data_IF_074127721692
#
_entry.id   IF_074127721692
#
_cell.length_a   1.000
_cell.length_b   1.000
_cell.length_c   1.000
_cell.angle_alpha   90.00
_cell.angle_beta   90.00
_cell.angle_gamma   90.00
#
_symmetry.space_group_name_H-M   'P 1'
#
loop_
_entity.id
_entity.type
_entity.pdbx_description
1 polymer ?
#
# COMPACT_ATOMS: atom_id res chain seq x y z
N UNK A 1 -1.62 5.10 -7.68
CA UNK A 1 -1.50 4.08 -8.59
C UNK A 1 -2.57 4.67 -9.94
N UNK A 2 -3.76 4.83 -9.23
CA UNK A 2 -4.68 5.12 -10.10
C UNK A 2 -4.60 6.50 -10.94
N UNK A 3 -3.66 7.54 -10.27
CA UNK A 3 -3.73 8.97 -10.81
C UNK A 3 -2.61 8.59 -11.82
N UNK A 4 -1.80 7.95 -11.91
CA UNK A 4 -0.95 7.75 -13.07
C UNK A 4 -1.38 6.83 -13.95
N UNK A 5 -2.49 5.72 -14.59
CA UNK A 5 -3.28 4.83 -14.77
C UNK A 5 -4.14 5.74 -15.80
N UNK A 6 -4.75 6.72 -15.00
CA UNK A 6 -5.43 7.98 -15.45
C UNK A 6 -5.09 8.54 -16.03
N UNK A 7 -4.30 9.06 -15.40
CA UNK A 7 -2.96 10.38 -16.29
C UNK A 7 -2.70 9.59 -17.72
N UNK A 8 -1.98 8.43 -17.69
CA UNK A 8 -1.40 8.19 -19.21
C UNK A 8 -2.68 7.43 -19.58
N UNK A 9 -4.14 7.19 -19.22
CA UNK A 9 -4.75 7.17 -20.17
C UNK A 9 -5.80 8.45 -20.75
N UNK A 10 -5.51 9.32 -20.03
CA UNK A 10 -6.19 10.62 -20.49
C UNK A 10 -5.27 11.92 -20.83
N UNK A 11 -4.24 11.43 -21.56
CA UNK A 11 -3.76 12.13 -22.12
C UNK A 11 -3.80 12.15 -24.07
N UNK A 12 -4.14 13.45 -24.21
CA UNK A 12 -4.48 13.91 -25.71
C UNK A 12 -3.71 13.02 -26.91
N UNK A 13 -4.46 12.48 -27.89
CA UNK A 13 -4.06 11.07 -28.91
C UNK A 13 -2.82 11.03 -29.42
N UNK A 14 -2.44 12.92 -29.80
CA UNK A 14 -0.66 12.69 -30.15
C UNK A 14 0.10 13.16 -29.11
N UNK A 15 -0.26 12.52 -27.93
CA UNK A 15 0.91 12.25 -26.71
C UNK A 15 0.87 11.08 -26.14
N UNK A 16 -0.08 10.01 -26.07
CA UNK A 16 -0.23 8.81 -25.68
C UNK A 16 0.37 7.72 -25.78
N UNK A 17 1.30 7.34 -25.00
CA UNK A 17 1.89 6.42 -24.89
C UNK A 17 0.85 5.00 -25.51
N UNK A 18 1.51 3.91 -26.55
CA UNK A 18 0.05 2.56 -26.38
C UNK A 18 0.07 2.13 -25.37
N UNK A 19 -1.04 1.45 -25.15
CA UNK A 19 -1.90 0.99 -23.75
C UNK A 19 -0.78 -0.09 -23.22
N UNK A 20 -0.57 -1.12 -24.28
CA UNK A 20 0.53 -1.99 -24.25
C UNK A 20 1.74 -1.09 -23.78
N UNK A 21 2.35 -0.11 -24.05
CA UNK A 21 3.71 0.00 -23.09
C UNK A 21 3.51 1.04 -21.50
N UNK A 22 2.22 1.53 -21.65
CA UNK A 22 1.77 1.43 -20.13
C UNK A 22 2.29 1.08 -19.31
N UNK A 23 1.23 -0.60 -19.32
CA UNK A 23 1.13 -1.16 -19.19
C UNK A 23 2.80 -1.83 -18.78
N UNK A 24 3.60 -1.99 -19.45
CA UNK A 24 5.06 -2.58 -19.33
C UNK A 24 5.70 -1.60 -18.25
N UNK A 25 5.47 -0.38 -18.48
CA UNK A 25 6.43 0.63 -17.76
C UNK A 25 5.62 0.76 -16.15
N UNK A 26 3.81 0.14 -15.73
CA UNK A 26 3.84 -0.16 -14.42
C UNK A 26 3.95 -1.29 -14.20
N UNK A 27 4.40 -2.57 -14.91
CA UNK A 27 4.18 -4.08 -14.50
C UNK A 27 6.00 -3.80 -14.00
N UNK A 28 6.69 -3.25 -15.11
CA UNK A 28 7.98 -3.49 -14.59
C UNK A 28 8.20 -2.42 -13.01
N UNK A 29 7.49 -1.21 -13.08
CA UNK A 29 8.02 -0.31 -12.02
C UNK A 29 7.17 -1.11 -10.64
N UNK A 30 6.42 -1.86 -10.83
CA UNK A 30 5.63 -2.93 -9.67
C UNK A 30 6.77 -4.30 -9.19
N UNK A 31 7.06 -5.05 -10.22
CA UNK A 31 8.47 -5.69 -9.76
C UNK A 31 10.00 -4.91 -9.71
N UNK A 32 10.20 -3.75 -10.21
CA UNK A 32 11.31 -3.11 -9.30
C UNK A 32 11.08 -2.82 -7.97
N UNK A 33 10.03 -2.09 -7.90
CA UNK A 33 9.86 -1.81 -6.20
C UNK A 33 9.62 -2.34 -5.27
N UNK A 34 9.05 -3.84 -5.46
CA UNK A 34 9.09 -5.21 -5.01
C UNK A 34 10.98 -5.23 -4.58
N UNK A 35 11.86 -5.36 -5.57
CA UNK A 35 13.37 -5.63 -5.47
C UNK A 35 14.09 -4.76 -4.54
N UNK A 36 13.69 -3.23 -4.41
CA UNK A 36 14.48 -2.45 -3.95
C UNK A 36 14.11 -2.67 -2.56
N UNK A 37 12.79 -2.67 -1.61
CA UNK A 37 11.99 -2.79 -0.68
C UNK A 37 13.36 -3.29 0.44
N UNK A 38 13.77 -4.78 0.48
CA UNK A 38 14.76 -5.55 1.07
C UNK A 38 15.92 -5.03 0.63
N UNK A 39 16.64 -4.46 -0.16
CA UNK A 39 17.92 -3.84 -0.87
C UNK A 39 17.90 -2.26 0.75
N UNK A 40 16.96 -1.93 0.33
CA UNK A 40 17.56 -0.39 1.18
C UNK A 40 16.71 -1.15 2.92
N UNK A 41 16.03 -1.64 3.17
CA UNK A 41 16.14 -2.15 4.09
C UNK A 41 17.60 -2.43 5.20
N UNK A 42 17.96 -3.62 3.97
CA UNK A 42 19.59 -4.10 4.35
C UNK A 42 20.28 -2.76 4.61
N UNK A 43 20.45 -1.90 3.60
CA UNK A 43 21.25 -0.50 3.60
C UNK A 43 20.88 0.49 4.63
N UNK A 44 19.89 0.66 5.07
CA UNK A 44 19.50 1.14 6.30
C UNK A 44 20.03 0.49 7.50
N UNK A 45 19.77 -0.42 7.36
CA UNK A 45 20.33 -1.67 9.07
C UNK A 45 22.01 -1.07 8.91
N UNK A 46 22.42 -1.38 7.95
CA UNK A 46 23.97 -1.40 7.90
C UNK A 46 24.59 0.59 8.22
N UNK A 47 24.05 1.40 7.71
CA UNK A 47 23.86 2.73 7.96
C UNK A 47 24.77 3.04 9.07
N UNK A 48 25.53 3.49 9.35
CA UNK A 48 26.36 4.39 10.47
C UNK A 48 25.23 5.17 11.21
N UNK A 49 24.98 5.45 12.65
CA UNK A 49 24.63 6.57 13.24
C UNK A 49 25.25 7.75 13.08
N UNK A 50 24.10 8.39 12.53
CA UNK A 50 24.72 10.38 12.14
C UNK A 50 24.13 11.17 13.28
N UNK A 51 24.50 12.10 13.45
CA UNK A 51 23.87 13.24 14.48
C UNK A 51 22.68 13.59 14.16
N UNK A 52 21.95 13.47 13.07
CA UNK A 52 20.77 13.47 12.97
C UNK A 52 19.79 11.84 12.96
N UNK A 53 20.79 11.21 13.43
CA UNK A 53 19.85 9.37 13.42
C UNK A 53 20.19 9.01 12.20
N UNK A 54 20.08 7.32 12.25
CA UNK A 54 20.46 6.18 11.36
C UNK A 54 19.12 6.29 10.18
N UNK A 55 18.14 6.60 10.28
CA UNK A 55 16.76 6.57 10.05
C UNK A 55 16.62 7.84 8.76
N UNK A 56 16.43 8.72 9.41
CA UNK A 56 16.57 10.40 8.98
C UNK A 56 17.04 10.70 8.19
N UNK A 57 18.71 10.50 8.13
CA UNK A 57 19.52 10.95 6.72
C UNK A 57 19.03 10.07 5.34
N UNK A 58 17.91 8.82 5.50
CA UNK A 58 17.72 8.50 4.15
C UNK A 58 16.17 9.24 3.48
N UNK A 59 15.82 9.73 4.77
CA UNK A 59 14.20 10.09 4.35
C UNK A 59 14.97 11.49 3.78
N UNK A 60 15.70 12.46 4.25
CA UNK A 60 16.13 13.98 3.74
C UNK A 60 16.99 13.68 2.65
N UNK A 61 17.48 13.02 2.49
CA UNK A 61 18.71 12.50 1.06
C UNK A 61 17.73 12.24 0.26
N UNK A 62 16.68 11.41 0.31
CA UNK A 62 16.11 10.58 -0.80
C UNK A 62 14.52 11.89 -0.95
N UNK A 63 14.45 12.48 -0.24
CA UNK A 63 13.02 13.59 -0.74
C UNK A 63 13.16 14.44 -1.95
N UNK A 64 14.17 15.35 -1.66
CA UNK A 64 14.52 16.02 -2.92
C UNK A 64 14.73 15.98 -4.53
N UNK A 65 15.26 14.33 -4.14
CA UNK A 65 15.59 13.77 -5.58
C UNK A 65 14.06 13.10 -5.84
N UNK A 66 13.12 12.65 -5.06
CA UNK A 66 12.09 12.16 -5.13
C UNK A 66 11.04 12.93 -5.50
N UNK A 67 11.18 13.93 -5.73
CA UNK A 67 10.49 15.42 -6.04
C UNK A 67 10.70 15.75 -7.25
N UNK A 68 11.71 15.61 -7.56
CA UNK A 68 12.59 15.56 -8.88
C UNK A 68 12.18 14.71 -9.74
N UNK A 69 12.27 13.77 -9.39
CA UNK A 69 11.69 12.26 -10.27
C UNK A 69 10.06 12.35 -10.87
N UNK A 70 9.45 12.74 -9.94
CA UNK A 70 8.10 13.01 -9.97
C UNK A 70 7.61 13.96 -10.89
N UNK A 71 8.41 15.09 -10.33
CA UNK A 71 7.95 16.16 -11.41
C UNK A 71 8.27 15.69 -13.09
N UNK A 72 9.59 15.55 -13.08
CA UNK A 72 10.42 14.70 -14.13
C UNK A 72 9.31 13.85 -14.96
N UNK A 73 8.52 12.99 -14.31
CA UNK A 73 7.65 11.67 -14.63
C UNK A 73 6.31 12.50 -15.49
N UNK A 74 5.79 13.93 -14.55
CA UNK A 74 4.93 14.80 -15.16
C UNK A 74 5.05 15.58 -16.46
N UNK A 75 6.61 15.60 -16.74
CA UNK A 75 7.28 16.74 -17.74
C UNK A 75 7.16 15.84 -18.83
N UNK A 76 6.69 16.19 -19.93
CA UNK A 76 6.95 15.24 -21.31
C UNK A 76 7.99 15.82 -21.85
N UNK A 77 8.69 15.03 -22.89
CA UNK A 77 10.11 15.00 -23.20
C UNK A 77 10.00 15.30 -24.24
N UNK A 78 11.06 15.82 -25.16
CA UNK A 78 10.68 16.50 -26.18
C UNK A 78 11.18 15.65 -27.35
N UNK A 79 11.66 14.30 -26.51
CA UNK A 79 12.53 13.20 -27.72
C UNK A 79 11.41 12.28 -27.70
N UNK A 80 10.67 12.23 -29.01
CA UNK A 80 10.14 11.13 -29.46
C UNK A 80 10.08 9.57 -29.65
N UNK A 81 11.60 8.95 -29.96
CA UNK A 81 11.49 7.79 -30.01
C UNK A 81 12.12 7.07 -28.53
N UNK A 82 12.21 8.20 -27.67
CA UNK A 82 12.59 7.45 -26.22
C UNK A 82 11.92 7.74 -25.59
N UNK A 83 10.49 7.86 -25.54
CA UNK A 83 9.37 8.54 -24.63
C UNK A 83 9.15 6.87 -23.37
N UNK A 84 9.30 5.95 -24.27
CA UNK A 84 9.26 4.42 -23.64
C UNK A 84 10.11 4.52 -21.99
N UNK A 85 11.61 4.44 -22.47
CA UNK A 85 12.45 4.81 -21.72
C UNK A 85 12.28 5.94 -20.79
N UNK A 86 12.26 6.85 -21.38
CA UNK A 86 12.57 7.83 -20.16
C UNK A 86 11.10 7.63 -18.92
N UNK A 87 9.94 7.68 -19.34
CA UNK A 87 8.83 6.89 -18.17
C UNK A 87 9.61 6.02 -17.64
N UNK A 88 10.09 4.61 -17.87
CA UNK A 88 10.52 3.74 -17.39
C UNK A 88 11.67 4.20 -16.55
N UNK A 89 12.47 4.84 -16.67
CA UNK A 89 13.45 5.15 -15.82
C UNK A 89 13.22 5.99 -14.62
N UNK A 90 12.69 6.81 -15.04
CA UNK A 90 12.02 8.11 -14.15
C UNK A 90 10.91 7.71 -13.28
N UNK A 91 10.16 6.85 -13.80
CA UNK A 91 9.33 5.93 -12.56
C UNK A 91 10.13 4.90 -12.13
N UNK A 92 10.63 4.06 -12.59
CA UNK A 92 11.55 3.56 -11.69
C UNK A 92 12.72 3.73 -10.26
N UNK A 93 13.21 4.98 -10.46
CA UNK A 93 14.07 5.78 -9.81
C UNK A 93 13.13 6.85 -8.52
N UNK A 94 11.89 6.93 -9.32
CA UNK A 94 11.02 8.05 -8.05
C UNK A 94 10.52 6.38 -7.21
N UNK A 95 9.92 5.20 -7.61
CA UNK A 95 9.98 4.37 -6.34
C UNK A 95 10.80 4.03 -5.75
N UNK A 96 12.35 3.52 -6.59
CA UNK A 96 13.54 3.86 -5.86
C UNK A 96 13.53 4.82 -4.44
N UNK A 97 13.43 5.66 -4.92
CA UNK A 97 13.65 7.31 -3.88
C UNK A 97 12.15 7.02 -2.66
N UNK A 98 10.96 6.42 -3.32
CA UNK A 98 9.98 6.37 -2.07
C UNK A 98 10.20 5.07 -1.51
N UNK A 99 11.02 3.87 -1.60
CA UNK A 99 11.10 3.07 -0.89
C UNK A 99 12.54 3.23 0.16
N UNK A 100 13.28 4.61 -0.54
CA UNK A 100 14.27 5.26 0.68
C UNK A 100 13.76 5.85 1.51
N UNK A 101 12.32 6.71 1.15
CA UNK A 101 11.66 7.51 2.23
C UNK A 101 10.57 6.21 3.67
N UNK A 102 10.13 5.90 2.57
CA UNK A 102 9.03 4.84 3.33
C UNK A 102 9.72 3.90 4.33
N UNK A 103 10.29 3.05 3.87
CA UNK A 103 10.90 2.11 4.61
C UNK A 103 11.34 2.50 5.64
N UNK A 104 12.39 3.39 6.10
CA UNK A 104 12.64 4.17 7.56
C UNK A 104 11.46 4.65 8.19
N UNK A 105 10.75 5.36 7.48
CA UNK A 105 9.65 5.60 7.85
C UNK A 105 8.89 4.97 9.01
N UNK A 106 8.52 3.97 8.29
CA UNK A 106 7.73 2.41 8.81
C UNK A 106 8.95 1.89 10.12
N UNK A 107 10.04 1.73 9.91
CA UNK A 107 10.47 1.18 11.05
C UNK A 107 11.08 2.48 12.22
N UNK A 108 10.60 3.70 12.00
CA UNK A 108 10.63 4.30 13.09
C UNK A 108 9.75 4.25 13.55
N UNK A 109 8.43 4.20 13.49
CA UNK A 109 7.50 3.66 14.61
C UNK A 109 8.03 2.71 15.75
N UNK A 110 9.05 1.78 15.64
CA UNK A 110 9.44 1.34 17.02
C UNK A 110 10.34 1.86 17.81
N UNK A 111 11.09 2.45 17.01
CA UNK A 111 12.02 3.27 17.58
C UNK A 111 11.38 4.34 18.72
N UNK A 112 10.34 4.70 18.51
CA UNK A 112 9.35 5.84 18.81
C UNK A 112 9.01 5.55 20.79
N UNK A 113 8.63 4.59 21.37
CA UNK A 113 8.75 4.09 22.25
C UNK A 113 9.13 2.71 22.69
N UNK A 114 9.62 2.75 23.98
CA UNK A 114 9.85 1.45 25.01
C UNK A 114 8.19 0.33 25.01
N UNK A 115 7.21 0.68 24.94
CA UNK A 115 6.27 0.34 25.80
C UNK A 115 5.24 -0.03 24.11
N UNK A 116 5.04 -1.26 24.66
CA UNK A 116 4.61 -1.81 22.93
C UNK A 116 3.05 -1.20 23.01
N UNK A 117 2.55 -0.55 24.05
CA UNK A 117 1.26 -0.54 24.41
C UNK A 117 1.16 1.34 23.19
N UNK A 118 1.71 1.59 23.73
CA UNK A 118 2.72 3.21 23.01
C UNK A 118 2.86 3.21 21.56
N UNK A 119 3.71 2.25 21.35
CA UNK A 119 3.92 1.72 20.05
C UNK A 119 2.60 0.99 18.76
N UNK A 120 1.98 0.39 19.78
CA UNK A 120 0.31 -0.03 19.20
C UNK A 120 -0.51 1.04 18.58
N UNK A 121 -0.30 2.38 20.03
CA UNK A 121 -1.26 3.26 19.34
C UNK A 121 -0.85 4.41 18.79
N UNK A 122 0.26 4.36 18.38
CA UNK A 122 1.05 5.34 17.35
C UNK A 122 1.09 4.81 15.99
N UNK A 123 0.78 3.58 16.19
CA UNK A 123 0.86 2.79 14.88
C UNK A 123 -0.99 2.94 14.41
N UNK A 124 -1.71 2.96 15.04
CA UNK A 124 -3.57 3.04 14.83
C UNK A 124 -3.37 4.64 14.54
N UNK A 125 -2.90 5.82 14.92
CA UNK A 125 -2.60 7.28 14.62
C UNK A 125 -1.93 7.16 13.46
N UNK A 126 -1.06 6.79 12.76
CA UNK A 126 -0.26 6.66 11.80
C UNK A 126 -1.34 6.02 10.84
N UNK A 127 -1.49 4.98 10.75
CA UNK A 127 -2.65 4.41 9.99
C UNK A 127 -3.85 5.35 9.65
N UNK A 128 -4.47 5.63 10.66
CA UNK A 128 -5.74 6.64 10.29
C UNK A 128 -5.58 7.85 9.81
N UNK A 129 -4.37 8.25 10.10
CA UNK A 129 -3.95 9.77 9.34
C UNK A 129 -3.55 9.07 7.85
N UNK A 130 -3.01 8.00 7.49
CA UNK A 130 -2.80 7.74 6.21
C UNK A 130 -3.55 7.17 5.33
N UNK A 131 -4.86 6.71 5.73
CA UNK A 131 -6.45 6.44 5.48
C UNK A 131 -6.93 7.66 5.31
N UNK A 132 -7.28 8.48 6.05
CA UNK A 132 -7.44 10.08 5.72
C UNK A 132 -7.02 10.73 4.42
N UNK A 133 -5.88 10.69 4.51
CA UNK A 133 -4.95 11.12 3.42
C UNK A 133 -5.58 10.32 2.23
N UNK A 134 -5.39 9.26 2.15
CA UNK A 134 -6.38 8.10 1.01
C UNK A 134 -7.44 8.44 0.51
N UNK A 135 -8.70 8.78 1.43
CA UNK A 135 -9.54 9.30 1.30
C UNK A 135 -9.79 10.58 0.64
N UNK A 136 -8.93 11.62 0.88
CA UNK A 136 -8.93 13.00 0.15
C UNK A 136 -8.51 12.74 -1.45
N UNK A 137 -7.53 12.16 -1.19
CA UNK A 137 -6.34 11.88 -2.63
C UNK A 137 -7.61 11.05 -3.20
N UNK A 138 -8.48 10.50 -2.78
CA UNK A 138 -9.22 9.55 -3.97
C UNK A 138 -10.67 10.42 -4.26
N UNK A 139 -10.55 11.20 -3.10
CA UNK A 139 -11.82 12.26 -3.56
C UNK A 139 -12.21 12.83 -4.51
N UNK A 140 -10.75 14.01 -4.52
CA UNK A 140 -10.14 14.28 -4.91
C UNK A 140 -10.12 14.05 -6.53
N UNK A 141 -9.19 13.12 -6.74
CA UNK A 141 -9.02 12.44 -8.18
C UNK A 141 -10.49 12.28 -8.72
N UNK A 142 -11.44 11.98 -8.08
CA UNK A 142 -12.12 11.01 -9.03
C UNK A 142 -13.27 12.47 -8.80
N UNK A 143 -13.40 13.20 -8.11
CA UNK A 143 -13.75 14.59 -8.98
C UNK A 143 -13.35 15.06 -10.17
N UNK A 144 -12.41 15.17 -10.34
CA UNK A 144 -11.74 15.50 -11.60
C UNK A 144 -11.67 14.03 -13.04
N UNK A 145 -11.27 13.45 -12.45
CA UNK A 145 -11.68 11.76 -13.27
C UNK A 145 -13.37 12.21 -14.01
N UNK A 146 -14.25 12.02 -12.89
CA UNK A 146 -15.85 12.29 -13.02
C UNK A 146 -16.44 12.79 -13.98
N UNK A 147 -15.53 14.21 -13.80
CA UNK A 147 -15.66 15.76 -14.59
C UNK A 147 -15.51 14.79 -16.23
N UNK A 148 -14.58 14.20 -16.72
CA UNK A 148 -14.23 14.02 -17.98
C UNK A 148 -15.11 12.65 -18.27
N UNK A 149 -15.92 12.33 -17.82
CA UNK A 149 -16.62 11.20 -18.32
C UNK A 149 -16.53 10.39 -19.78
N UNK A 150 -16.09 9.74 -20.11
CA UNK A 150 -15.55 9.50 -21.34
C UNK A 150 -16.69 8.52 -21.41
N UNK A 151 -17.27 8.72 -23.51
CA UNK A 151 -18.57 7.78 -23.32
C UNK A 151 -17.89 6.22 -23.73
N UNK A 152 -19.40 5.47 -23.32
CA UNK A 152 -18.09 4.29 -23.38
C UNK A 152 -18.28 3.48 -24.96
N UNK A 153 -18.01 2.71 -25.84
CA UNK A 153 -17.70 2.04 -27.25
C UNK A 153 -18.46 0.81 -27.41
N UNK A 154 -19.51 1.36 -28.57
CA UNK A 154 -20.18 0.48 -28.55
C UNK A 154 -19.60 -0.68 -29.54
N UNK A 155 -20.32 -1.82 -28.84
CA UNK A 155 -19.55 -2.85 -29.77
C UNK A 155 -20.01 -2.99 -31.16
N UNK A 156 -19.14 -3.79 -31.90
CA UNK A 156 -19.76 -3.68 -34.00
C UNK A 156 -20.13 -4.61 -33.59
N UNK A 157 -21.82 -4.39 -33.95
CA UNK A 157 -23.15 -5.32 -34.48
C UNK A 157 -24.24 -4.68 -33.88
N UNK A 158 -24.50 -3.54 -32.82
CA UNK A 158 -25.40 -3.22 -32.67
C UNK A 158 -26.29 -1.88 -33.50
N UNK A 159 -26.64 -2.65 -34.47
CA UNK A 159 -27.80 -1.89 -35.18
C UNK A 159 -28.36 -0.40 -34.68
N UNK A 160 -28.63 0.27 -33.84
CA UNK A 160 -28.92 1.03 -33.09
C UNK A 160 -28.43 2.51 -33.98
N UNK A 161 -28.99 2.25 -35.16
CA UNK A 161 -29.38 3.39 -36.20
C UNK A 161 -30.25 4.67 -35.57
N UNK A 162 -30.70 4.76 -34.55
CA UNK A 162 -31.97 5.26 -33.84
C UNK A 162 -31.30 6.68 -32.86
N UNK A 163 -29.87 6.10 -32.75
CA UNK A 163 -29.62 7.01 -31.72
C UNK A 163 -28.56 8.49 -31.95
N UNK A 164 -28.17 8.11 -33.18
CA UNK A 164 -27.51 9.01 -34.18
C UNK A 164 -27.87 10.37 -34.58
N UNK A 165 -29.54 9.74 -34.57
CA UNK A 165 -30.24 11.27 -35.06
C UNK A 165 -31.19 11.88 -33.65
N UNK A 166 -29.76 11.86 -32.72
CA UNK A 166 -30.95 13.26 -31.37
C UNK A 166 -29.49 13.65 -31.08
N UNK A 167 -28.24 13.32 -31.53
CA UNK A 167 -27.30 14.01 -30.66
C UNK A 167 -26.42 15.08 -32.15
N UNK A 168 -27.00 14.81 -33.37
CA UNK A 168 -26.70 16.02 -33.89
C UNK A 168 -27.37 17.36 -34.32
N UNK A 169 -27.97 17.69 -33.04
CA UNK A 169 -28.14 19.39 -32.84
C UNK A 169 -28.12 19.96 -31.78
N UNK A 170 -26.78 18.99 -31.01
CA UNK A 170 -25.84 19.92 -29.97
C UNK A 170 -24.34 20.24 -29.95
N UNK A 171 -23.84 19.73 -31.12
CA UNK A 171 -22.67 20.36 -31.89
C UNK A 171 -22.57 20.95 -32.71
N UNK A 172 -22.53 21.71 -32.61
CA UNK A 172 -22.82 23.13 -33.88
C UNK A 172 -21.59 23.89 -32.97
N UNK A 173 -20.25 23.53 -32.24
CA UNK A 173 -19.10 24.58 -32.15
C UNK A 173 -18.39 23.92 -32.94
N UNK A 174 -17.88 24.74 -34.05
CA UNK A 174 -16.91 24.68 -34.99
C UNK A 174 -16.20 25.96 -34.09
N UNK A 175 -14.56 25.45 -32.59
CA UNK A 175 -14.21 26.46 -32.17
C UNK A 175 -12.48 26.00 -32.22
N UNK A 176 -11.16 27.16 -32.56
CA UNK A 176 -10.06 26.37 -32.53
C UNK A 176 -9.86 25.87 -30.97
N UNK A 177 -10.61 25.15 -30.11
CA UNK A 177 -10.88 24.78 -28.44
C UNK A 177 -10.34 23.50 -28.02
N UNK A 178 -9.90 22.80 -29.67
CA UNK A 178 -9.11 21.49 -29.12
C UNK A 178 -7.62 21.13 -29.60
N UNK A 179 -6.77 22.58 -29.25
CA UNK A 179 -5.39 22.74 -29.51
C UNK A 179 -5.28 23.49 -27.76
N UNK A 180 -6.05 24.32 -27.47
CA UNK A 180 -6.09 25.27 -26.42
C UNK A 180 -6.46 24.05 -25.10
N UNK A 181 -6.93 23.32 -25.42
CA UNK A 181 -7.12 22.26 -24.33
C UNK A 181 -6.12 20.93 -24.16
N UNK A 182 -5.46 21.15 -24.93
CA UNK A 182 -4.15 20.08 -24.85
C UNK A 182 -3.38 20.54 -24.32
N UNK A 183 -3.01 21.87 -24.33
CA UNK A 183 -2.03 23.32 -23.45
C UNK A 183 -2.36 23.06 -21.89
N UNK A 184 -3.83 23.52 -22.27
CA UNK A 184 -4.05 23.78 -20.79
C UNK A 184 -3.87 22.69 -19.46
N UNK A 185 -4.58 20.96 -20.47
CA UNK A 185 -4.19 20.19 -19.55
C UNK A 185 -3.05 19.43 -18.98
N UNK A 186 -1.86 19.62 -20.16
CA UNK A 186 -0.10 19.53 -19.89
C UNK A 186 -0.11 20.41 -18.53
N UNK A 187 -0.69 21.69 -18.80
CA UNK A 187 -0.15 22.61 -17.79
C UNK A 187 -1.08 22.44 -16.32
N UNK A 188 -2.33 22.16 -16.57
CA UNK A 188 -2.76 21.19 -15.49
C UNK A 188 -2.21 20.20 -14.54
N UNK A 189 -1.48 19.27 -15.50
CA UNK A 189 -0.81 18.05 -14.67
C UNK A 189 0.28 18.90 -14.04
N UNK A 190 1.06 19.62 -14.40
CA UNK A 190 2.58 20.10 -14.21
C UNK A 190 1.70 20.77 -12.84
N UNK A 191 0.76 21.59 -12.61
CA UNK A 191 0.60 22.57 -11.88
C UNK A 191 0.05 21.00 -10.42
N UNK A 192 -0.54 20.23 -10.56
CA UNK A 192 -1.19 19.58 -9.57
C UNK A 192 -0.02 18.72 -9.03
N UNK A 193 1.23 18.12 -10.01
CA UNK A 193 2.54 17.35 -9.70
C UNK A 193 3.48 18.38 -8.88
N UNK A 194 3.59 19.57 -9.30
CA UNK A 194 3.88 20.61 -8.05
C UNK A 194 3.35 20.77 -6.87
N UNK A 195 1.91 20.60 -6.81
CA UNK A 195 1.09 20.96 -5.28
C UNK A 195 2.05 19.53 -4.64
N UNK A 196 1.67 18.30 -4.97
CA UNK A 196 1.74 17.15 -4.81
C UNK A 196 3.36 17.10 -4.25
N UNK A 197 4.00 17.57 -5.00
CA UNK A 197 5.80 17.71 -4.85
C UNK A 197 5.86 18.94 -3.58
N UNK A 198 5.03 19.91 -3.57
CA UNK A 198 5.03 20.64 -2.38
C UNK A 198 4.59 20.42 -0.73
N UNK A 199 3.78 19.44 -0.75
CA UNK A 199 3.07 18.96 -0.05
C UNK A 199 4.00 17.59 0.58
N UNK A 200 4.86 17.01 -0.10
CA UNK A 200 5.69 16.04 0.27
C UNK A 200 7.21 16.32 0.68
N UNK A 201 7.54 17.95 0.28
CA UNK A 201 8.48 18.03 0.65
C UNK A 201 8.39 18.92 2.42
N UNK A 202 6.79 19.37 2.56
CA UNK A 202 6.49 20.14 3.97
C UNK A 202 6.66 18.80 4.75
N UNK A 203 5.75 17.85 4.34
CA UNK A 203 5.86 16.45 5.46
C UNK A 203 7.25 15.84 5.76
N UNK A 204 8.61 15.76 4.72
CA UNK A 204 9.06 15.64 5.08
C UNK A 204 9.54 16.45 6.03
N UNK A 205 9.77 18.15 6.00
CA UNK A 205 10.33 18.96 6.86
C UNK A 205 9.64 18.95 8.00
N UNK A 206 8.12 18.72 8.59
CA UNK A 206 7.93 18.33 9.43
C UNK A 206 8.33 17.32 10.11
N UNK A 207 8.36 15.93 9.63
CA UNK A 207 9.08 15.24 9.71
C UNK A 207 10.21 14.88 10.50
N UNK A 208 11.00 15.51 9.69
CA UNK A 208 12.41 15.91 10.39
C UNK A 208 13.03 16.79 11.23
N UNK A 209 11.99 17.45 11.46
CA UNK A 209 11.79 18.57 12.93
C UNK A 209 11.36 17.53 13.79
N UNK A 210 10.35 17.08 13.60
CA UNK A 210 9.44 16.52 14.59
C UNK A 210 10.14 15.52 15.89
N UNK A 211 10.68 14.64 15.10
CA UNK A 211 11.03 13.67 15.40
C UNK A 211 12.55 13.41 15.94
N UNK A 212 12.99 12.89 16.80
CA UNK A 212 14.45 12.87 17.23
C UNK A 212 15.01 11.71 17.88
N UNK A 213 15.46 10.62 16.78
CA UNK A 213 15.97 9.73 17.05
C UNK A 213 16.90 9.57 18.22
N UNK A 214 16.31 8.52 19.20
CA UNK A 214 17.37 8.33 20.47
C UNK A 214 18.08 7.12 19.81
N UNK A 215 19.47 7.24 20.23
CA UNK A 215 20.85 6.53 20.16
C UNK A 215 20.75 5.22 21.48
N UNK A 216 20.14 4.30 20.98
CA UNK A 216 20.04 3.49 21.99
C UNK A 216 21.61 2.93 22.13
N UNK A 217 22.42 2.58 23.90
CA UNK A 217 23.85 2.57 24.17
C UNK A 217 24.68 2.22 23.50
N UNK A 218 25.66 2.84 23.64
CA UNK A 218 26.94 2.37 22.98
C UNK A 218 27.04 0.41 23.13
N UNK A 219 26.66 0.00 22.56
CA UNK A 219 27.48 -1.59 22.94
C UNK A 219 28.11 -2.00 21.91
N UNK A 220 28.87 -2.88 22.39
CA UNK A 220 30.13 -3.44 21.37
C UNK A 220 29.52 -4.06 19.85
N UNK A 221 30.47 -3.65 18.57
CA UNK A 221 29.74 -4.03 17.29
C UNK A 221 29.62 -5.44 16.83
N UNK A 222 28.30 -5.41 16.84
CA UNK A 222 27.85 -6.60 16.19
C UNK A 222 28.18 -6.52 14.89
N UNK A 223 29.07 -7.73 14.52
CA UNK A 223 29.57 -7.83 12.98
C UNK A 223 28.87 -7.81 12.24
N UNK A 224 29.14 -6.68 11.27
CA UNK A 224 28.22 -6.80 10.68
C UNK A 224 28.19 -7.50 8.76
N UNK A 225 26.93 -8.70 9.76
CA UNK A 225 26.68 -9.56 9.04
C UNK A 225 26.26 -9.59 7.28
N UNK A 226 26.60 -10.60 6.17
CA UNK A 226 26.15 -10.18 4.55
C UNK A 226 24.55 -10.56 4.70
N UNK A 227 24.16 -9.53 3.60
CA UNK A 227 22.78 -9.18 3.26
C UNK A 227 22.29 -11.22 3.14
N UNK A 228 22.79 -11.56 2.87
CA UNK A 228 22.36 -13.32 2.22
C UNK A 228 22.07 -13.98 4.07
N UNK A 229 22.85 -13.55 4.76
CA UNK A 229 22.71 -14.39 6.18
C UNK A 229 21.91 -13.68 7.22
N UNK A 230 21.78 -12.49 7.12
CA UNK A 230 20.76 -11.43 7.50
C UNK A 230 19.25 -12.18 6.87
N UNK A 231 19.29 -12.25 5.18
CA UNK A 231 17.59 -13.15 5.28
C UNK A 231 17.63 -14.17 5.39
N UNK A 232 18.46 -15.12 5.43
CA UNK A 232 18.83 -16.37 6.13
C UNK A 232 18.35 -16.76 7.24
N UNK A 233 18.79 -16.00 8.80
CA UNK A 233 18.52 -15.72 9.84
C UNK A 233 17.00 -15.43 9.72
N UNK A 234 16.17 -14.54 9.34
CA UNK A 234 15.21 -13.89 9.38
C UNK A 234 14.17 -14.90 9.04
N UNK A 235 14.33 -15.59 7.71
CA UNK A 235 13.44 -16.39 6.97
C UNK A 235 13.66 -18.04 7.54
N UNK A 236 14.59 -18.19 8.78
CA UNK A 236 14.89 -19.43 9.62
C UNK A 236 13.99 -18.99 10.51
N UNK A 237 13.25 -17.82 10.94
CA UNK A 237 12.45 -17.77 12.10
C UNK A 237 11.33 -18.46 12.04
N UNK A 238 10.47 -19.50 12.72
CA UNK A 238 9.44 -20.17 11.77
C UNK A 238 8.21 -18.74 12.56
N UNK A 239 8.33 -18.38 13.41
CA UNK A 239 6.98 -17.36 13.89
C UNK A 239 6.86 -16.60 12.65
N UNK A 240 8.11 -15.87 12.19
CA UNK A 240 8.00 -15.05 11.37
C UNK A 240 7.27 -15.05 9.66
N UNK A 241 7.86 -16.20 9.70
CA UNK A 241 7.74 -17.02 8.16
C UNK A 241 6.02 -17.28 8.33
N UNK A 242 5.44 -17.81 9.26
CA UNK A 242 4.04 -17.77 9.46
C UNK A 242 3.12 -17.01 9.30
N UNK A 243 3.76 -15.98 10.47
CA UNK A 243 3.35 -14.41 10.31
C UNK A 243 2.91 -14.03 8.83
N UNK A 244 4.13 -13.68 8.14
CA UNK A 244 3.88 -13.39 6.53
C UNK A 244 3.62 -13.60 5.81
N UNK A 245 3.48 -15.53 5.87
CA UNK A 245 2.79 -16.57 5.00
C UNK A 245 1.07 -15.56 5.15
N UNK A 246 0.80 -15.85 6.19
CA UNK A 246 -0.43 -15.55 6.55
C UNK A 246 -1.69 -14.73 5.47
N UNK A 247 -0.47 -13.08 6.36
CA UNK A 247 -0.49 -12.14 5.51
C UNK A 247 -0.43 -11.99 4.43
N UNK A 248 0.51 -12.22 3.85
CA UNK A 248 0.48 -12.58 1.96
C UNK A 248 -0.55 -13.33 1.74
N UNK A 249 -1.46 -13.99 1.62
CA UNK A 249 -2.79 -14.83 0.95
C UNK A 249 -3.69 -14.10 1.71
N UNK A 250 -3.65 -12.72 2.87
CA UNK A 250 -4.93 -12.02 3.10
C UNK A 250 -4.48 -10.78 2.20
N UNK A 251 -3.32 -10.10 2.19
CA UNK A 251 -3.15 -9.08 1.35
C UNK A 251 -3.53 -9.40 -0.03
N UNK A 252 -3.14 -10.64 -0.84
CA UNK A 252 -3.17 -10.78 -2.25
C UNK A 252 -4.98 -11.44 -2.91
N UNK A 253 -5.75 -11.71 -1.70
CA UNK A 253 -7.16 -11.35 -1.07
C UNK A 253 -7.58 -10.27 -1.45
N UNK A 254 -7.20 -9.17 -0.35
CA UNK A 254 -7.63 -7.84 -1.07
C UNK A 254 -7.03 -7.14 -1.65
N UNK A 255 -5.86 -7.49 -2.32
CA UNK A 255 -5.52 -6.65 -3.36
C UNK A 255 -6.32 -7.35 -4.78
N UNK A 256 -6.68 -8.41 -5.00
CA UNK A 256 -7.68 -8.83 -5.87
C UNK A 256 -9.04 -7.97 -6.14
N UNK A 257 -9.15 -8.28 -4.90
CA UNK A 257 -10.99 -7.55 -4.35
C UNK A 257 -10.85 -6.48 -5.21
N UNK A 258 -9.85 -5.35 -4.61
CA UNK A 258 -9.73 -4.00 -4.55
C UNK A 258 -9.76 -3.43 -5.45
N UNK A 259 -8.29 -4.46 -6.56
CA UNK A 259 -8.24 -4.18 -8.01
C UNK A 259 -8.90 -4.47 -9.20
N UNK A 260 -10.38 -5.28 -8.74
CA UNK A 260 -11.47 -6.50 -9.70
C UNK A 260 -13.12 -5.02 -9.41
N UNK A 261 -12.75 -4.66 -8.09
CA UNK A 261 -14.09 -3.67 -7.97
C UNK A 261 -14.65 -2.41 -8.35
N UNK A 262 -13.70 -2.02 -9.46
CA UNK A 262 -14.41 -0.66 -10.12
C UNK A 262 -14.86 -1.29 -11.31
N UNK A 263 -14.21 -2.65 -11.46
CA UNK A 263 -14.74 -3.37 -13.28
C UNK A 263 -16.65 -3.98 -12.67
N UNK A 264 -16.29 -4.70 -11.41
CA UNK A 264 -17.40 -5.57 -10.85
C UNK A 264 -18.59 -4.13 -10.69
N UNK A 265 -17.90 -2.95 -10.17
CA UNK A 265 -19.10 -1.94 -9.55
C UNK A 265 -20.02 -1.26 -11.45
N UNK A 266 -18.97 -1.26 -11.96
CA UNK A 266 -19.48 -0.85 -13.43
C UNK A 266 -20.31 -1.63 -14.42
N UNK A 267 -19.67 -2.94 -14.39
CA UNK A 267 -20.42 -3.80 -15.33
C UNK A 267 -21.22 -5.46 -15.01
N UNK A 268 -21.16 -5.47 -13.37
CA UNK A 268 -21.98 -6.68 -12.96
C UNK A 268 -23.59 -5.49 -12.34
N UNK A 269 -22.65 -4.56 -11.09
CA UNK A 269 -23.74 -3.94 -10.28
C UNK A 269 -24.44 -2.71 -11.34
N UNK A 270 -23.95 -2.33 -12.38
CA UNK A 270 -24.91 -1.41 -13.11
C UNK A 270 -24.32 -0.32 -12.89
N UNK A 271 -23.77 0.32 -11.64
CA UNK A 271 -23.50 1.63 -11.00
C UNK A 271 -22.39 2.30 -11.04
N UNK A 272 -22.21 2.47 -12.94
CA UNK A 272 -21.03 3.04 -13.08
C UNK A 272 -20.92 4.75 -12.74
N UNK A 273 -21.91 5.29 -12.36
CA UNK A 273 -21.89 6.85 -11.36
C UNK A 273 -21.43 7.03 -10.22
N UNK A 274 -21.68 5.79 -9.22
CA UNK A 274 -21.65 5.46 -8.01
C UNK A 274 -20.62 5.59 -7.26
N UNK A 275 -19.87 4.18 -8.21
CA UNK A 275 -18.58 3.74 -8.00
C UNK A 275 -17.58 4.50 -6.90
N UNK A 276 -17.08 5.31 -7.13
CA UNK A 276 -16.38 6.35 -6.48
C UNK A 276 -17.09 6.54 -4.93
N UNK A 277 -18.23 7.00 -4.85
CA UNK A 277 -19.22 7.33 -3.39
C UNK A 277 -19.19 5.59 -2.86
N UNK A 278 -19.33 4.84 -3.90
CA UNK A 278 -19.42 3.29 -2.32
C UNK A 278 -17.93 3.23 -2.06
N UNK A 279 -16.66 3.65 -3.01
CA UNK A 279 -15.27 3.30 -2.64
C UNK A 279 -15.15 4.34 -1.72
N UNK A 280 -15.45 5.45 -1.49
CA UNK A 280 -15.54 6.88 -0.75
C UNK A 280 -15.98 6.21 0.64
N UNK A 281 -17.35 5.65 0.80
CA UNK A 281 -17.82 5.14 1.59
C UNK A 281 -17.03 3.75 2.77
N UNK A 282 -16.82 3.45 1.54
CA UNK A 282 -15.82 1.80 2.05
C UNK A 282 -14.38 2.58 3.26
N UNK A 283 -13.93 3.93 2.52
CA UNK A 283 -12.53 4.10 2.87
C UNK A 283 -12.84 5.08 4.40
N UNK A 284 -14.25 5.69 4.23
CA UNK A 284 -14.60 6.25 5.98
C UNK A 284 -15.19 5.65 6.55
N UNK A 285 -15.56 4.56 6.45
CA UNK A 285 -16.08 3.19 7.50
C UNK A 285 -14.98 2.68 8.22
N UNK A 286 -13.76 2.64 7.24
CA UNK A 286 -12.74 1.75 7.49
C UNK A 286 -11.45 2.87 8.15
N UNK A 287 -11.95 4.12 8.33
CA UNK A 287 -11.40 5.37 9.06
C UNK A 287 -11.55 5.26 10.24
N UNK A 288 -12.84 5.16 10.69
CA UNK A 288 -13.88 5.57 11.69
C UNK A 288 -14.05 4.09 12.46
N UNK A 289 -13.24 3.63 11.74
CA UNK A 289 -13.28 2.20 13.12
C UNK A 289 -12.16 1.17 13.11
N UNK A 290 -10.79 2.35 12.73
CA UNK A 290 -9.47 2.11 13.37
C UNK A 290 -9.62 2.03 14.79
N UNK A 291 -10.05 2.93 15.81
CA UNK A 291 -9.92 3.46 16.86
C UNK A 291 -11.17 1.94 17.68
N UNK A 292 -11.77 1.56 16.86
CA UNK A 292 -12.75 0.47 17.40
C UNK A 292 -11.76 -0.83 17.38
N UNK A 293 -11.20 -0.82 16.44
CA UNK A 293 -10.00 -2.21 16.28
C UNK A 293 -8.79 -1.92 17.11
N UNK A 294 -8.65 -0.79 17.79
CA UNK A 294 -7.15 -0.61 18.51
C UNK A 294 -7.82 -1.15 20.19
N UNK A 295 -9.18 -0.27 19.96
CA UNK A 295 -9.36 -0.81 21.41
C UNK A 295 -9.80 -2.58 21.75
N UNK A 296 -10.24 -3.09 20.23
CA UNK A 296 -10.52 -4.30 20.54
C UNK A 296 -8.76 -5.27 20.46
N UNK A 297 -8.08 -4.70 20.11
CA UNK A 297 -7.02 -5.28 19.85
C UNK A 297 -6.41 -5.62 21.65
N UNK A 298 -6.22 -4.28 21.84
CA UNK A 298 -5.72 -3.99 23.30
C UNK A 298 -6.60 -4.71 24.71
N UNK A 299 -7.57 -4.95 24.03
CA UNK A 299 -8.65 -5.62 24.60
C UNK A 299 -8.79 -7.03 24.92
N UNK A 300 -9.14 -8.08 24.20
CA UNK A 300 -9.38 -9.09 23.28
C UNK A 300 -8.29 -9.89 22.88
N UNK A 301 -6.91 -8.97 22.57
CA UNK A 301 -5.60 -9.61 22.54
C UNK A 301 -5.44 -9.67 20.98
N UNK A 302 -4.33 -9.67 20.15
CA UNK A 302 -3.74 -9.72 18.53
C UNK A 302 -4.40 -10.77 17.84
N UNK A 303 -4.39 -11.93 18.73
CA UNK A 303 -4.76 -13.19 17.91
C UNK A 303 -6.15 -13.16 17.81
N UNK A 304 -6.90 -12.94 18.43
CA UNK A 304 -8.29 -13.08 18.31
C UNK A 304 -9.08 -12.02 17.55
N UNK A 305 -8.24 -10.52 17.45
CA UNK A 305 -8.65 -9.48 16.63
C UNK A 305 -8.13 -10.07 15.02
N UNK A 306 -7.07 -10.95 14.95
CA UNK A 306 -7.05 -11.44 13.12
C UNK A 306 -8.00 -12.31 13.18
N UNK A 307 -8.42 -13.22 13.98
CA UNK A 307 -9.66 -14.22 13.47
C UNK A 307 -10.83 -13.08 13.21
N UNK A 308 -11.35 -12.24 14.36
CA UNK A 308 -12.49 -11.77 13.98
C UNK A 308 -12.64 -10.74 12.94
N UNK A 309 -11.58 -9.85 12.91
CA UNK A 309 -10.95 -8.78 11.90
C UNK A 309 -11.17 -9.50 10.27
N UNK A 310 -10.08 -10.59 10.09
CA UNK A 310 -10.34 -11.01 8.59
C UNK A 310 -11.71 -11.87 8.02
N UNK A 311 -12.45 -12.51 9.74
CA UNK A 311 -13.60 -13.46 8.85
C UNK A 311 -14.31 -12.67 9.12
N UNK A 312 -14.73 -11.36 9.67
CA UNK A 312 -15.44 -10.48 9.11
C UNK A 312 -16.19 -10.06 7.74
N UNK A 313 -14.33 -9.85 7.11
CA UNK A 313 -14.83 -9.58 5.67
C UNK A 313 -15.41 -10.66 4.73
N UNK A 314 -15.35 -11.99 4.97
CA UNK A 314 -16.04 -13.33 4.40
C UNK A 314 -17.71 -13.03 3.83
N UNK A 315 -18.38 -12.26 4.84
CA UNK A 315 -19.99 -12.24 4.57
C UNK A 315 -20.27 -10.89 3.74
N UNK A 316 -19.14 -10.11 3.61
CA UNK A 316 -19.83 -9.05 2.89
C UNK A 316 -19.58 -9.06 1.39
N UNK A 317 -18.24 -9.87 1.26
CA UNK A 317 -17.38 -10.58 0.07
C UNK A 317 -18.90 -11.42 -0.74
N UNK A 318 -19.67 -12.04 0.14
CA UNK A 318 -20.61 -12.81 -0.04
C UNK A 318 -22.10 -12.09 -0.48
N UNK A 319 -22.24 -11.07 0.27
CA UNK A 319 -23.08 -10.37 0.29
C UNK A 319 -23.39 -9.55 -1.15
N UNK A 320 -22.13 -8.98 -1.41
CA UNK A 320 -21.79 -8.37 -2.24
C UNK A 320 -22.44 -9.13 -3.73
N UNK A 321 -22.44 -9.80 -4.23
CA UNK A 321 -22.56 -10.77 -5.41
C UNK A 321 -23.73 -11.34 -5.31
N UNK A 322 -24.54 -11.26 -4.14
CA UNK A 322 -25.74 -12.12 -3.87
C UNK A 322 -26.72 -11.29 -4.04
N UNK A 323 -26.25 -9.59 -3.64
CA UNK A 323 -27.66 -8.62 -3.96
C UNK A 323 -27.54 -8.25 -5.15
N UNK A 324 -28.97 -8.34 -5.62
CA UNK A 324 -28.92 -7.63 -6.99
C UNK A 324 -29.43 -6.38 -6.83
N UNK A 325 -28.85 -5.68 -7.99
CA UNK A 325 -28.85 -4.13 -7.82
C UNK A 325 -29.87 -3.75 -7.50
N UNK A 326 -29.54 -2.84 -6.11
CA UNK A 326 -30.12 -2.07 -5.15
C UNK A 326 -29.26 -1.27 -4.37
N UNK A 327 -28.94 0.00 -4.69
CA UNK A 327 -27.98 1.40 -4.27
C UNK A 327 -28.24 1.25 -2.65
N UNK A 328 -28.97 0.61 -2.37
CA UNK A 328 -29.17 0.98 -0.55
C UNK A 328 -28.14 -0.17 -0.30
N UNK A 329 -28.93 -1.08 -0.45
CA UNK A 329 -28.03 -2.20 0.30
C UNK A 329 -26.65 -2.54 -0.14
N UNK A 330 -26.01 -2.22 -1.08
CA UNK A 330 -24.80 -2.19 -1.72
C UNK A 330 -24.20 -0.82 -0.83
N UNK A 331 -24.35 0.00 -0.56
CA UNK A 331 -24.57 1.52 0.68
C UNK A 331 -23.59 0.56 2.11
N UNK A 332 -24.66 0.09 2.45
CA UNK A 332 -24.87 -0.55 3.87
C UNK A 332 -23.60 -1.79 4.30
N UNK A 333 -23.82 -2.94 2.87
CA UNK A 333 -22.65 -3.44 2.20
C UNK A 333 -21.32 -3.17 2.54
N UNK A 334 -21.08 -2.07 1.66
CA UNK A 334 -19.67 -1.06 1.36
C UNK A 334 -18.98 -0.54 2.75
N UNK A 335 -20.23 -0.03 3.81
CA UNK A 335 -20.04 0.12 4.92
C UNK A 335 -19.58 -0.91 5.61
N UNK A 336 -20.14 -2.11 5.89
CA UNK A 336 -19.65 -2.86 6.91
C UNK A 336 -17.98 -3.56 6.22
N UNK A 337 -18.24 -3.44 4.83
CA UNK A 337 -16.83 -4.30 4.39
C UNK A 337 -15.41 -3.30 4.63
N UNK A 338 -15.86 -2.22 4.58
CA UNK A 338 -15.11 -0.83 5.36
C UNK A 338 -14.81 -1.17 6.93
N UNK A 339 -15.69 -1.76 7.45
CA UNK A 339 -15.13 -2.33 8.98
C UNK A 339 -14.07 -3.38 9.18
N UNK A 340 -14.36 -4.77 8.12
CA UNK A 340 -13.32 -5.39 8.03
C UNK A 340 -12.21 -5.54 7.25
N UNK A 341 -12.09 -4.28 6.34
CA UNK A 341 -10.90 -4.18 5.73
C UNK A 341 -10.10 -3.06 7.64
N UNK A 342 -10.70 -2.30 8.03
CA UNK A 342 -9.70 -1.94 8.85
C UNK A 342 -8.87 -2.40 9.40
N UNK A 343 -9.17 -3.46 9.98
CA UNK A 343 -8.72 -4.77 11.13
C UNK A 343 -7.04 -5.12 9.94
N UNK A 344 -7.96 -5.10 8.38
CA UNK A 344 -6.65 -6.26 7.64
C UNK A 344 -5.62 -5.19 7.63
N UNK A 345 -6.07 -4.15 7.59
CA UNK A 345 -4.83 -2.63 7.57
C UNK A 345 -3.72 -2.50 9.09
N UNK A 346 -4.56 -2.57 9.91
CA UNK A 346 -4.45 -2.58 11.18
C UNK A 346 -2.96 -3.33 11.79
N UNK A 347 -3.84 -4.56 11.70
CA UNK A 347 -3.11 -5.68 11.75
C UNK A 347 -1.85 -6.72 12.37
N UNK A 348 -1.25 -6.37 11.15
CA UNK A 348 -0.08 -6.75 9.93
C UNK A 348 1.37 -6.03 10.81
N UNK A 349 0.85 -4.82 11.09
CA UNK A 349 2.18 -3.45 11.68
C UNK A 349 2.12 -3.77 13.49
N UNK A 350 0.77 -3.89 13.71
CA UNK A 350 0.75 -4.68 15.36
C UNK A 350 1.58 -5.45 15.46
N UNK A 351 1.19 -6.65 14.77
CA UNK A 351 1.97 -8.26 15.23
C UNK A 351 3.60 -8.22 14.94
N UNK A 352 3.88 -7.63 13.66
CA UNK A 352 4.96 -7.82 13.30
C UNK A 352 6.29 -7.37 14.42
N UNK A 353 6.25 -6.33 14.73
CA UNK A 353 7.05 -5.70 16.26
C UNK A 353 6.80 -7.13 17.13
N UNK A 354 6.13 -7.82 17.41
CA UNK A 354 5.80 -9.07 18.52
C UNK A 354 6.72 -9.99 17.91
N UNK A 355 6.94 -10.27 16.44
CA UNK A 355 8.54 -11.57 15.95
C UNK A 355 9.31 -10.73 16.11
N UNK A 356 9.57 -9.60 15.98
CA UNK A 356 10.82 -9.02 15.92
C UNK A 356 11.01 -8.91 17.82
N UNK A 357 10.64 -8.71 18.60
CA UNK A 357 11.25 -8.57 20.29
C UNK A 357 11.29 -10.42 21.03
N UNK A 358 9.99 -11.43 19.78
CA UNK A 358 10.68 -13.35 20.03
C UNK A 358 11.70 -13.48 19.75
N UNK A 359 12.25 -12.62 18.61
CA UNK A 359 13.31 -12.95 17.90
C UNK A 359 14.73 -12.35 18.51
N UNK A 360 14.63 -11.38 18.70
CA UNK A 360 15.75 -10.63 20.00
C UNK A 360 15.61 -11.00 21.08
N UNK A 361 14.26 -11.74 21.74
CA UNK A 361 14.81 -12.85 23.23
C UNK A 361 15.49 -14.13 22.97
N UNK A 362 15.37 -14.13 21.65
CA UNK A 362 16.15 -15.82 21.31
C UNK A 362 17.80 -15.38 20.69
N UNK A 363 17.89 -14.16 20.10
CA UNK A 363 19.00 -13.66 19.57
C UNK A 363 19.44 -12.38 20.60
N UNK A 364 19.85 -12.55 21.55
CA UNK A 364 20.17 -11.23 22.03
C UNK A 364 21.72 -10.43 21.31
N UNK A 365 22.12 -11.22 21.15
CA UNK A 365 23.68 -10.53 20.28
C UNK A 365 23.34 -10.30 18.93
N UNK A 366 22.16 -9.93 18.43
CA UNK A 366 21.93 -9.99 16.76
C UNK A 366 20.81 -8.74 16.78
N UNK A 367 21.63 -7.78 17.34
CA UNK A 367 21.13 -5.86 17.18
C UNK A 367 20.49 -5.70 15.70
N UNK A 368 19.15 -4.85 15.21
CA UNK A 368 19.76 -3.93 13.60
C UNK A 368 19.12 -4.79 12.84
N UNK A 369 18.38 -6.16 13.02
CA UNK A 369 17.55 -6.78 12.10
C UNK A 369 16.16 -6.12 11.78
N UNK A 370 15.61 -5.41 12.79
CA UNK A 370 14.36 -4.75 12.20
C UNK A 370 14.04 -4.03 11.12
N UNK A 371 14.51 -3.88 10.61
CA UNK A 371 14.44 -2.98 9.10
C UNK A 371 14.21 -4.27 8.19
N UNK A 372 14.97 -5.31 8.42
CA UNK A 372 14.99 -6.50 7.23
C UNK A 372 13.85 -6.80 7.90
N UNK A 373 13.29 -7.35 8.86
CA UNK A 373 11.92 -7.43 9.02
C UNK A 373 10.62 -6.88 8.19
N UNK A 374 10.71 -5.78 8.48
CA UNK A 374 9.86 -5.16 7.78
C UNK A 374 10.00 -4.71 6.11
N UNK A 375 11.77 -4.28 5.71
CA UNK A 375 11.31 -4.69 4.44
C UNK A 375 11.08 -6.32 3.72
N UNK A 376 11.22 -6.84 4.14
CA UNK A 376 10.25 -8.15 3.90
C UNK A 376 9.23 -8.44 3.91
N UNK A 377 8.57 -8.05 4.66
CA UNK A 377 7.21 -7.92 5.26
C UNK A 377 6.55 -6.62 3.68
N UNK A 378 7.00 -6.13 3.98
CA UNK A 378 6.73 -5.11 2.15
C UNK A 378 6.91 -5.59 1.31
N UNK A 379 7.76 -6.24 1.20
CA UNK A 379 8.19 -6.96 -0.21
C UNK A 379 7.04 -7.85 -0.82
N UNK A 380 7.01 -8.76 0.73
CA UNK A 380 5.58 -10.24 0.20
C UNK A 380 4.56 -9.27 0.11
N UNK A 381 4.32 -8.15 0.44
CA UNK A 381 2.89 -7.67 0.69
C UNK A 381 2.77 -6.84 -1.39
N UNK A 382 3.73 -6.23 -1.52
CA UNK A 382 4.03 -6.07 -2.96
C UNK A 382 3.96 -6.94 -4.05
N UNK A 383 4.67 -7.95 -3.43
CA UNK A 383 4.63 -9.26 -4.56
C UNK A 383 3.11 -9.79 -4.57
N UNK A 384 2.04 -9.58 -3.22
CA UNK A 384 1.23 -10.32 -3.51
C UNK A 384 0.25 -9.02 -4.86
N UNK A 385 0.85 -7.90 -4.18
CA UNK A 385 -0.58 -7.07 -5.46
C UNK A 385 -0.02 -6.79 -7.23
N UNK A 386 1.43 -7.35 -7.21
CA UNK A 386 1.73 -7.88 -8.36
C UNK A 386 1.11 -9.37 -8.35
N UNK A 387 1.16 -10.27 -8.11
CA UNK A 387 0.22 -11.62 -8.30
C UNK A 387 -0.60 -11.21 -8.55
N UNK A 388 -2.09 -10.70 -7.88
CA UNK A 388 -3.38 -9.77 -8.07
C UNK A 388 -3.88 -9.67 -9.42
N UNK A 389 -2.65 -8.93 -9.72
CA UNK A 389 -2.51 -7.54 -11.02
C UNK A 389 -2.56 -8.75 -12.24
N UNK A 390 -1.95 -9.61 -11.98
CA UNK A 390 -1.45 -10.82 -13.14
C UNK A 390 -2.58 -11.72 -13.32
N UNK A 391 -3.02 -11.84 -11.93
CA UNK A 391 -4.06 -13.40 -11.95
C UNK A 391 -5.60 -12.81 -12.70
N UNK A 392 -5.69 -10.97 -11.86
CA UNK A 392 -6.70 -10.35 -12.68
C UNK A 392 -6.57 -10.47 -13.75
N UNK A 393 -5.86 -9.59 -15.10
CA UNK A 393 -5.60 -9.50 -15.75
C UNK A 393 -5.74 -10.53 -16.83
N UNK A 394 -4.97 -12.05 -16.49
CA UNK A 394 -5.07 -13.00 -17.51
C UNK A 394 -6.26 -13.39 -16.96
N UNK A 395 -7.04 -13.40 -16.03
CA UNK A 395 -8.47 -14.00 -16.05
C UNK A 395 -9.61 -13.22 -16.53
N UNK A 396 -9.35 -11.92 -16.75
CA UNK A 396 -10.34 -11.13 -17.98
C UNK A 396 -9.82 -11.16 -19.25
N UNK A 397 -8.69 -11.17 -19.99
CA UNK A 397 -8.62 -11.58 -21.20
C UNK A 397 -8.94 -12.63 -21.66
N UNK A 398 -9.05 -13.76 -20.51
CA UNK A 398 -9.54 -15.39 -21.23
C UNK A 398 -11.25 -15.36 -20.78
N UNK A 399 -11.61 -14.36 -20.03
CA UNK A 399 -13.32 -13.67 -20.17
C UNK A 399 -13.28 -13.04 -21.59
N UNK A 400 -12.30 -12.40 -21.90
CA UNK A 400 -12.83 -11.81 -23.46
C UNK A 400 -13.34 -10.30 -23.42
N UNK A 401 -12.23 -9.48 -21.75
CA UNK A 401 -12.63 -7.89 -21.82
C UNK A 401 -12.82 -7.78 -22.96
N UNK A 402 -13.61 -6.71 -22.81
CA UNK A 402 -13.89 -5.04 -24.26
C UNK A 402 -13.71 -4.05 -23.53
N UNK A 403 -11.84 -4.10 -23.45
CA UNK A 403 -11.71 -2.16 -22.62
C UNK A 403 -12.50 -1.38 -23.15
N UNK A 404 -13.42 -0.57 -22.63
CA UNK A 404 -14.92 0.64 -22.28
C UNK A 404 -15.61 -0.10 -23.11
N UNK A 405 -16.02 -1.39 -23.63
CA UNK A 405 -17.68 -1.67 -23.97
C UNK A 405 -18.58 -1.45 -23.53
N UNK A 406 -19.24 -0.64 -23.42
CA UNK A 406 -20.82 -0.59 -23.41
C UNK A 406 -21.61 -1.73 -22.54
N UNK A 407 -21.23 -3.10 -22.79
CA UNK A 407 -21.83 -4.05 -22.63
C UNK A 407 -20.44 -5.19 -22.78
N UNK A 408 -20.28 -6.18 -21.76
CA UNK A 408 -19.51 -7.12 -22.01
C UNK A 408 -20.26 -8.39 -21.86
N UNK A 409 -19.27 -9.19 -22.67
CA UNK A 409 -19.58 -10.79 -22.81
C UNK A 409 -20.17 -11.19 -21.23
N UNK A 410 -20.95 -12.17 -20.71
CA UNK A 410 -21.39 -13.14 -19.84
C UNK A 410 -20.00 -13.99 -19.06
N UNK A 411 -19.35 -14.13 -19.59
CA UNK A 411 -17.97 -14.87 -19.16
C UNK A 411 -17.30 -13.99 -18.44
N UNK A 412 -17.26 -12.75 -18.52
CA UNK A 412 -16.76 -11.20 -17.76
C UNK A 412 -17.50 -11.19 -16.44
N UNK A 413 -18.79 -11.37 -16.77
CA UNK A 413 -19.53 -11.45 -15.48
C UNK A 413 -19.02 -12.21 -14.37
N UNK A 414 -18.83 -13.38 -14.59
CA UNK A 414 -18.68 -15.02 -13.86
C UNK A 414 -17.56 -14.76 -13.33
N UNK A 415 -16.56 -13.92 -14.39
CA UNK A 415 -15.31 -14.08 -14.26
C UNK A 415 -14.66 -12.53 -12.37
N UNK A 416 -15.59 -11.75 -13.03
CA UNK A 416 -15.49 -10.49 -12.21
C UNK A 416 -16.12 -10.80 -10.46
N UNK A 417 -17.50 -11.86 -10.61
CA UNK A 417 -17.63 -12.75 -9.43
C UNK A 417 -16.77 -13.47 -8.47
N UNK A 418 -16.21 -13.94 -9.50
CA UNK A 418 -15.20 -15.19 -8.93
C UNK A 418 -13.76 -14.06 -8.51
N UNK A 419 -13.40 -13.26 -9.04
CA UNK A 419 -11.88 -12.18 -8.92
C UNK A 419 -12.36 -11.96 -7.29
N UNK A 420 -13.49 -11.25 -7.40
CA UNK A 420 -14.28 -10.18 -6.14
C UNK A 420 -14.85 -10.96 -5.04
N UNK A 421 -14.90 -12.57 -5.17
CA UNK A 421 -15.54 -12.73 -3.87
C UNK A 421 -14.71 -14.31 -3.79
N UNK A 422 -15.42 -15.32 -4.64
CA UNK A 422 -14.52 -16.57 -4.64
C UNK A 422 -13.28 -16.66 -4.15
N UNK A 423 -12.53 -16.39 -5.00
CA UNK A 423 -10.80 -16.18 -5.20
C UNK A 423 -10.77 -15.39 -4.13
N UNK A 424 -11.40 -14.53 -3.66
CA UNK A 424 -10.38 -13.91 -2.33
C UNK A 424 -11.18 -14.82 -0.83
N UNK A 425 -12.01 -15.15 -0.59
CA UNK A 425 -12.83 -15.90 0.46
C UNK A 425 -11.90 -17.15 0.20
N UNK A 426 -11.25 -17.81 -0.64
CA UNK A 426 -10.46 -18.85 -0.56
C UNK A 426 -9.19 -18.58 0.22
N UNK A 427 -9.03 -17.64 -0.37
CA UNK A 427 -6.86 -17.21 -0.10
C UNK A 427 -7.29 -16.48 1.85
N UNK A 428 -8.39 -15.76 1.70
CA UNK A 428 -8.42 -15.68 3.02
C UNK A 428 -8.34 -16.65 4.09
N UNK A 429 -9.55 -18.30 3.87
CA UNK A 429 -9.23 -19.07 4.75
C UNK A 429 -7.93 -19.96 4.61
N UNK A 430 -7.53 -19.89 3.64
CA UNK A 430 -5.59 -20.41 3.65
C UNK A 430 -4.80 -19.34 4.67
N UNK A 431 -5.11 -18.04 4.57
CA UNK A 431 -4.54 -17.40 5.81
C UNK A 431 -4.52 -17.58 7.25
N UNK A 432 -5.52 -17.71 7.42
CA UNK A 432 -7.10 -18.02 8.86
C UNK A 432 -5.66 -19.40 9.56
N UNK A 433 -5.79 -20.30 8.43
CA UNK A 433 -5.34 -21.76 8.93
C UNK A 433 -3.75 -21.56 9.42
N UNK A 434 -2.97 -20.73 8.28
CA UNK A 434 -1.78 -20.38 8.86
C UNK A 434 -1.80 -19.57 9.75
N UNK A 435 -3.01 -18.56 10.46
CA UNK A 435 -2.60 -17.88 11.62
C UNK A 435 -3.25 -18.76 12.71
N UNK A 436 -3.84 -20.28 12.11
CA UNK A 436 -3.83 -21.21 13.62
C UNK A 436 -2.26 -21.71 14.21
N UNK A 437 -1.81 -22.06 13.71
CA UNK A 437 0.02 -22.39 13.27
C UNK A 437 0.98 -21.50 14.04
N UNK A 438 0.57 -20.09 14.57
CA UNK A 438 0.88 -18.94 14.39
C UNK A 438 1.41 -19.30 16.08
N UNK A 439 2.56 -19.16 16.82
CA UNK A 439 2.95 -19.79 18.07
C UNK A 439 2.86 -18.40 19.03
N UNK A 440 2.48 -16.87 18.61
CA UNK A 440 2.71 -16.08 19.70
C UNK A 440 1.29 -15.53 19.92
N UNK A 441 1.21 -15.94 21.48
CA UNK A 441 0.10 -15.73 22.19
C UNK A 441 0.14 -14.56 23.07
N UNK A 442 -0.90 -13.93 24.05
CA UNK A 442 -0.67 -12.65 24.60
C UNK A 442 0.41 -13.05 25.94
N UNK A 443 0.27 -14.84 26.82
CA UNK A 443 1.17 -14.98 27.43
C UNK A 443 2.58 -14.74 27.02
N UNK A 444 3.18 -15.73 25.70
CA UNK A 444 4.53 -15.28 25.27
C UNK A 444 4.76 -14.20 25.35
N UNK A 445 4.13 -13.33 24.25
CA UNK A 445 4.28 -12.03 24.32
C UNK A 445 4.69 -10.94 25.70
N UNK A 446 3.87 -11.09 27.00
CA UNK A 446 3.70 -10.36 28.26
C UNK A 446 5.70 -11.39 28.50
N UNK A 447 5.93 -12.50 28.65
CA UNK A 447 6.70 -13.28 28.52
C UNK A 447 8.52 -12.90 28.00
N UNK A 448 7.91 -12.38 26.51
CA UNK A 448 9.12 -11.65 26.14
C UNK A 448 9.64 -9.86 26.11
N UNK A 449 8.52 -9.51 26.40
CA UNK A 449 7.96 -8.17 27.19
C UNK A 449 9.47 -8.22 28.49
N UNK A 450 8.95 -8.89 29.42
CA UNK A 450 9.86 -9.15 30.89
C UNK A 450 11.14 -9.65 30.76
N UNK A 451 11.49 -10.40 29.90
CA UNK A 451 13.29 -11.00 29.27
C UNK A 451 13.81 -9.70 28.63
N UNK A 452 13.13 -9.21 27.97
CA UNK A 452 13.94 -7.71 26.69
C UNK A 452 13.82 -6.85 28.50
N UNK A 453 13.12 -6.33 29.33
CA UNK A 453 13.27 -5.52 29.98
C UNK A 453 13.98 -6.03 30.71
N UNK A 454 14.20 -7.21 31.42
CA UNK A 454 15.26 -7.63 32.78
C UNK A 454 16.88 -7.66 31.73
N UNK A 455 16.76 -8.30 30.52
CA UNK A 455 18.02 -7.70 30.03
C UNK A 455 18.75 -6.20 29.92
N UNK A 456 17.54 -5.48 29.71
CA UNK A 456 17.98 -4.17 29.63
C UNK A 456 18.12 -3.45 31.19
N UNK A 457 17.92 -4.33 32.09
CA UNK A 457 18.17 -3.69 33.33
C UNK A 457 19.26 -3.85 34.03
N UNK A 458 19.59 -5.46 33.54
CA UNK A 458 20.96 -6.24 33.66
C UNK A 458 22.24 -5.49 33.08
N UNK A 459 21.74 -5.21 31.86
CA UNK A 459 22.90 -3.80 31.06
C UNK A 459 23.18 -2.78 31.43
N UNK A 460 22.20 -1.75 31.76
CA UNK A 460 22.15 -0.82 32.79
C UNK A 460 23.23 -1.07 33.86
N UNK A 461 22.74 -2.08 34.69
CA UNK A 461 23.91 -2.23 36.03
C UNK A 461 24.70 -2.24 35.04
N UNK A 462 25.69 -3.18 34.20
CA UNK A 462 26.31 -3.54 34.09
C UNK A 462 27.66 -2.36 33.32
N UNK A 463 26.74 -0.89 32.71
CA UNK A 463 27.78 -0.18 32.57
C UNK A 463 28.02 0.77 33.28
N UNK A 464 27.02 0.79 34.73
CA UNK A 464 27.27 1.38 35.82
C UNK A 464 28.36 1.45 36.55
N UNK A 465 28.23 -0.08 36.70
CA UNK A 465 29.69 -0.89 37.08
C UNK A 465 31.30 -0.49 36.36
N UNK A 466 31.06 -0.78 35.40
CA UNK A 466 32.04 -0.18 34.54
C UNK A 466 32.55 1.00 34.44
N UNK A 467 31.40 2.34 34.33
CA UNK A 467 31.66 3.29 34.60
C UNK A 467 32.00 3.94 36.00
N UNK A 468 31.72 3.50 37.07
CA UNK A 468 32.41 3.23 38.58
C UNK A 468 34.00 2.92 38.13
N UNK A 469 34.40 1.62 37.65
CA UNK A 469 35.39 0.97 37.86
C UNK A 469 36.47 2.18 37.14
N UNK A 470 35.82 2.98 35.90
CA UNK A 470 36.82 3.60 35.09
C UNK A 470 37.14 5.16 35.98
N UNK A 471 36.03 5.67 36.94
CA UNK A 471 36.16 6.34 38.03
C UNK A 471 37.23 6.03 38.72
N UNK A 472 37.23 5.18 39.03
CA UNK A 472 38.35 4.62 40.35
C UNK A 472 39.89 4.55 39.85
N UNK A 473 39.96 4.53 38.96
CA UNK A 473 41.18 4.30 37.79
C UNK A 473 42.07 5.57 37.55
#
# INVERSE_FOLDING_TARGET
HDFLCSGFCQRPASTSLDPFYASIILFVGRAWDAVTDPIIGFMVSRSPWTRFGRMLPWIVFSTPLAVVSYFLIWYVPVIEDGKVIWYLVFYCLFQTLQTCFHVPYSALTMFISEDQKERDSATAYRMTVEVLGTVIGTAVQGQIVGMANPPCILAPGDNSTNLLSLSSSVFSYDSPLTCLSSLSQKTAYMIASGAICSIYILCAVVLFFGVKEKKESPRPRSELMSFWQGIGLVMGHRPYVKLVMGFLFTSLAFMLLEGNFALFCCYTLGFRNDFQNILLVIMLAAMLTIPFWQWFLTKFGKKNAVYIGTSSVIPFMILVVCVKSNLIITYMVSFAAGVGVAAAFLLPWSMLPDVVDDFQVQNPDSKGHEAIFYSFYVFFTKFASGISLGISTLSLDFAGYITRGCTQPENVDITLKVLVSAAPIGLILIGLVLFRSYPIDEERRQGNRKLLQEQRENEADSETDSTELTNMV
#
